data_IF_880091764052
#
_entry.id   IF_880091764052
#
_cell.length_a   1.000
_cell.length_b   1.000
_cell.length_c   1.000
_cell.angle_alpha   90.00
_cell.angle_beta   90.00
_cell.angle_gamma   90.00
#
_symmetry.space_group_name_H-M   'P 1'
#
loop_
_entity.id
_entity.type
_entity.pdbx_description
1 polymer ?
#
# COMPACT_ATOMS: atom_id res chain seq x y z
N UNK A 1 13.29 0.99 -24.63
CA UNK A 1 13.06 2.31 -23.87
C UNK A 1 12.64 1.77 -22.38
N UNK A 2 13.23 1.91 -21.54
CA UNK A 2 13.76 1.60 -19.84
C UNK A 2 11.96 2.59 -19.72
N UNK A 3 11.25 1.17 -19.48
CA UNK A 3 9.73 1.98 -18.38
C UNK A 3 10.51 2.80 -16.69
N UNK A 4 9.98 3.65 -16.50
CA UNK A 4 10.56 3.73 -14.85
C UNK A 4 10.14 3.68 -14.13
N UNK A 5 9.93 3.10 -13.11
CA UNK A 5 9.29 2.54 -12.10
C UNK A 5 8.65 3.78 -11.23
N UNK A 6 7.75 3.92 -11.22
CA UNK A 6 6.64 4.64 -10.52
C UNK A 6 5.70 4.40 -9.50
N UNK A 7 5.99 4.99 -8.38
CA UNK A 7 4.86 4.61 -6.82
C UNK A 7 4.41 5.97 -6.08
N UNK A 8 3.69 6.45 -6.58
CA UNK A 8 2.98 7.72 -5.56
C UNK A 8 3.11 7.35 -4.19
N UNK A 9 2.81 8.39 -3.09
CA UNK A 9 2.68 8.11 -1.80
C UNK A 9 1.50 8.88 -1.12
N UNK A 10 0.40 8.17 -0.48
CA UNK A 10 -0.76 8.60 -0.66
C UNK A 10 -1.11 8.59 0.66
N UNK A 11 -1.78 9.32 1.57
CA UNK A 11 -2.72 9.40 2.77
C UNK A 11 -3.42 8.04 3.38
N UNK A 12 -2.69 7.22 4.56
CA UNK A 12 -4.42 6.07 4.34
C UNK A 12 -5.73 6.81 4.61
N UNK A 13 -6.20 5.94 3.93
CA UNK A 13 -7.73 6.37 4.03
C UNK A 13 -8.19 7.33 3.21
N UNK A 14 -7.41 7.69 2.04
CA UNK A 14 -7.90 8.90 0.67
C UNK A 14 -8.30 7.94 -0.22
N UNK A 15 -9.35 7.39 -0.25
CA UNK A 15 -10.10 6.65 -1.10
C UNK A 15 -10.29 6.89 -2.20
N UNK A 16 -10.49 8.45 -2.46
CA UNK A 16 -10.47 8.86 -3.77
C UNK A 16 -9.30 9.09 -4.48
N UNK A 17 -8.54 9.30 -3.83
CA UNK A 17 -6.98 9.02 -4.61
C UNK A 17 -6.77 8.21 -4.96
N UNK A 18 -7.21 6.63 -3.91
CA UNK A 18 -6.61 5.00 -4.57
C UNK A 18 -6.96 4.61 -5.40
N UNK A 19 -8.47 5.09 -5.36
CA UNK A 19 -9.90 4.68 -6.25
C UNK A 19 -9.01 5.17 -8.07
N UNK A 20 -8.77 6.12 -7.89
CA UNK A 20 -7.85 6.80 -9.15
C UNK A 20 -6.49 6.01 -9.43
N UNK A 21 -5.94 5.77 -8.47
CA UNK A 21 -4.71 5.50 -8.44
C UNK A 21 -4.53 4.03 -9.05
N UNK A 22 -5.63 3.17 -8.96
CA UNK A 22 -6.11 1.89 -9.16
C UNK A 22 -6.29 1.85 -10.30
N UNK A 23 -6.60 2.62 -11.05
CA UNK A 23 -7.04 2.89 -12.70
C UNK A 23 -5.70 3.56 -13.70
N UNK A 24 -5.07 4.04 -12.92
CA UNK A 24 -3.42 4.78 -13.17
C UNK A 24 -2.45 3.65 -13.62
N UNK A 25 -1.84 4.22 -14.39
CA UNK A 25 -0.52 3.40 -14.62
C UNK A 25 0.67 3.19 -14.06
N UNK A 26 0.47 3.24 -12.56
CA UNK A 26 1.64 3.04 -12.13
C UNK A 26 1.84 1.58 -11.51
N UNK A 27 3.06 1.71 -11.60
CA UNK A 27 3.65 0.11 -10.88
C UNK A 27 3.13 0.25 -9.29
N UNK A 28 2.77 0.78 -8.46
CA UNK A 28 2.88 0.26 -7.25
C UNK A 28 2.64 1.53 -6.38
N UNK A 29 1.94 1.40 -5.17
CA UNK A 29 1.31 2.73 -4.35
C UNK A 29 1.98 2.55 -3.07
N UNK A 30 2.57 3.69 -2.37
CA UNK A 30 3.09 3.94 -0.74
C UNK A 30 1.89 4.27 0.09
N UNK A 31 1.17 3.21 1.06
CA UNK A 31 -0.35 3.64 1.76
C UNK A 31 1.04 4.32 2.81
N UNK A 32 0.41 5.63 3.80
CA UNK A 32 1.60 6.38 4.28
C UNK A 32 0.30 6.58 5.57
N UNK A 33 0.96 5.55 6.49
CA UNK A 33 0.72 5.81 7.97
C UNK A 33 1.48 6.37 8.98
N UNK A 34 2.26 7.04 8.42
CA UNK A 34 3.00 8.20 9.64
C UNK A 34 2.72 9.16 10.52
N UNK A 35 1.05 9.32 9.91
CA UNK A 35 0.05 10.86 10.25
C UNK A 35 -1.43 9.94 10.34
N UNK A 36 -1.35 8.89 9.63
CA UNK A 36 -2.37 8.53 9.88
C UNK A 36 -2.88 7.00 10.12
N UNK A 37 -2.01 6.21 11.78
CA UNK A 37 -2.59 5.17 11.86
C UNK A 37 -3.74 4.38 12.60
N UNK A 38 -4.53 3.40 11.03
CA UNK A 38 -5.39 2.33 11.75
C UNK A 38 -5.27 1.12 10.44
N UNK A 39 -4.99 0.34 11.26
CA UNK A 39 -5.40 -0.88 10.56
C UNK A 39 -7.18 -1.34 9.92
N UNK A 40 -7.79 -0.44 10.49
CA UNK A 40 -9.05 -1.13 9.95
C UNK A 40 -9.03 0.18 8.10
N UNK A 41 -8.47 1.28 8.63
CA UNK A 41 -8.75 2.34 7.48
C UNK A 41 -7.43 1.74 6.49
N UNK A 42 -6.40 1.06 6.82
CA UNK A 42 -5.59 0.38 5.61
C UNK A 42 -6.39 -0.81 5.40
N UNK A 43 -7.18 -1.42 5.95
CA UNK A 43 -7.74 -2.76 4.63
C UNK A 43 -8.63 -2.12 3.97
N UNK A 44 -9.55 -0.47 4.18
CA UNK A 44 -10.25 -0.64 3.27
C UNK A 44 -9.64 0.64 2.53
N UNK A 45 -8.49 0.94 3.06
CA UNK A 45 -7.71 1.47 1.68
C UNK A 45 -7.56 0.66 0.65
N UNK A 46 -6.68 -0.75 0.90
CA UNK A 46 -6.63 -1.92 0.16
C UNK A 46 -7.94 -2.35 -0.73
N UNK A 47 -8.79 -2.30 -0.14
CA UNK A 47 -10.09 -2.39 -1.14
C UNK A 47 -9.90 -1.54 -2.19
N UNK A 48 -9.68 -0.44 -1.96
CA UNK A 48 -9.93 0.90 -3.04
C UNK A 48 -8.84 0.38 -3.85
N UNK A 49 -7.70 -0.03 -4.09
CA UNK A 49 -7.23 -1.06 -5.05
C UNK A 49 -7.56 -1.64 -5.82
N UNK A 50 -8.79 -2.49 -5.95
CA UNK A 50 -9.66 -3.91 -6.22
C UNK A 50 -10.01 -3.08 -7.48
N UNK A 51 -9.83 -2.54 -9.07
CA UNK A 51 -10.29 -2.09 -10.11
C UNK A 51 -11.01 -3.32 -10.35
N UNK A 52 -12.54 -3.38 -9.85
CA UNK A 52 -13.59 -4.80 -10.09
C UNK A 52 -13.46 -4.82 -12.01
N UNK A 53 -13.49 -3.29 -12.75
CA UNK A 53 -13.54 -4.09 -14.53
C UNK A 53 -12.19 -5.20 -14.81
N UNK A 54 -11.14 -4.54 -14.29
CA UNK A 54 -9.66 -4.73 -14.53
C UNK A 54 -9.81 -6.69 -13.50
N UNK A 55 -10.27 -6.61 -12.81
CA UNK A 55 -10.62 -8.30 -12.08
C UNK A 55 -11.13 -9.04 -13.13
N UNK A 56 -12.67 -8.31 -13.68
CA UNK A 56 -13.49 -9.23 -14.70
C UNK A 56 -12.54 -9.66 -15.67
N UNK A 57 -11.85 -8.74 -16.12
CA UNK A 57 -11.06 -8.82 -17.80
C UNK A 57 -9.97 -10.19 -17.79
N UNK A 58 -8.84 -9.91 -16.22
CA UNK A 58 -8.44 -11.04 -16.01
C UNK A 58 -8.53 -12.41 -15.96
N UNK A 59 -9.76 -12.64 -15.66
CA UNK A 59 -10.17 -14.43 -15.07
C UNK A 59 -9.83 -14.91 -14.17
N UNK A 60 -9.93 -14.67 -12.68
CA UNK A 60 -9.87 -15.45 -12.08
C UNK A 60 -8.43 -14.73 -10.47
N UNK A 61 -8.43 -14.26 -10.85
CA UNK A 61 -7.37 -13.16 -9.79
C UNK A 61 -7.36 -11.65 -9.03
N UNK A 62 -7.86 -11.85 -7.96
CA UNK A 62 -8.28 -10.60 -7.31
C UNK A 62 -6.69 -9.67 -6.56
N UNK A 63 -5.90 -9.80 -7.16
CA UNK A 63 -4.87 -9.04 -7.11
C UNK A 63 -4.70 -7.77 -7.59
N UNK A 64 -3.95 -6.41 -6.94
CA UNK A 64 -4.90 -5.47 -7.46
C UNK A 64 -3.05 -5.23 -8.82
N UNK A 65 -3.92 -4.44 -9.39
CA UNK A 65 -2.81 -3.63 -10.80
C UNK A 65 -1.60 -3.49 -10.00
N UNK A 66 -1.95 -2.07 -9.11
CA UNK A 66 -1.12 -1.09 -8.89
C UNK A 66 -0.53 -2.13 -6.93
N UNK A 67 0.64 -2.31 -7.36
CA UNK A 67 1.32 -3.28 -5.90
C UNK A 67 1.33 -2.53 -4.60
N UNK A 68 0.68 -2.76 -3.36
CA UNK A 68 0.70 -1.93 -2.46
C UNK A 68 1.53 -2.31 -1.54
N UNK A 69 1.90 -1.03 -1.39
CA UNK A 69 3.35 -1.29 0.08
C UNK A 69 2.81 0.30 1.19
N UNK A 70 3.41 -0.22 2.15
CA UNK A 70 2.84 1.14 3.66
C UNK A 70 4.11 1.36 4.08
N UNK A 71 3.92 2.75 4.28
CA UNK A 71 4.78 3.13 4.90
C UNK A 71 4.57 3.31 6.66
N UNK A 72 5.22 2.53 6.76
CA UNK A 72 5.02 2.34 8.65
C UNK A 72 5.45 3.82 9.29
N UNK A 73 5.14 4.01 10.36
CA UNK A 73 5.49 5.13 11.09
C UNK A 73 6.89 4.64 11.79
N UNK A 74 7.87 6.00 11.98
CA UNK A 74 9.49 5.60 12.72
C UNK A 74 9.76 4.87 13.47
N UNK A 75 8.71 4.68 14.80
CA UNK A 75 8.82 3.98 15.92
C UNK A 75 8.56 2.72 15.76
N UNK A 76 7.87 2.14 14.71
CA UNK A 76 7.85 1.05 13.87
C UNK A 76 8.57 0.06 13.88
N UNK A 77 9.98 0.63 14.08
CA UNK A 77 11.27 -0.42 13.73
C UNK A 77 12.15 -0.95 15.03
N UNK A 78 11.76 -0.06 15.96
CA UNK A 78 12.52 -0.50 17.59
C UNK A 78 12.30 -1.19 18.35
N UNK A 79 10.77 -1.30 18.73
CA UNK A 79 10.41 -2.10 19.33
C UNK A 79 8.70 -2.45 18.83
N UNK A 80 8.51 -2.80 18.35
CA UNK A 80 7.05 -2.33 17.40
C UNK A 80 7.16 -3.45 16.40
N UNK A 81 7.54 -4.36 16.01
CA UNK A 81 7.55 -5.92 15.40
C UNK A 81 5.82 -6.29 14.94
N UNK A 82 5.22 -6.10 15.91
CA UNK A 82 3.68 -6.22 16.06
C UNK A 82 2.68 -5.20 14.82
N UNK A 83 3.60 -4.15 14.84
CA UNK A 83 2.79 -3.24 14.15
C UNK A 83 2.66 -3.64 12.62
N UNK A 84 4.54 -4.08 12.24
CA UNK A 84 5.09 -4.52 10.99
C UNK A 84 4.21 -5.91 10.53
N UNK A 85 3.92 -6.70 11.38
CA UNK A 85 3.02 -7.81 11.43
C UNK A 85 1.62 -7.66 10.98
N UNK A 86 0.73 -6.63 12.09
CA UNK A 86 -0.56 -6.18 11.67
C UNK A 86 -0.87 -5.75 10.20
N UNK A 87 0.79 -4.89 9.11
CA UNK A 87 0.43 -4.46 8.00
C UNK A 87 0.30 -5.33 7.08
N UNK A 88 1.24 -6.57 7.40
CA UNK A 88 1.47 -7.95 6.46
C UNK A 88 0.50 -8.50 6.97
N UNK A 89 -0.04 -8.33 7.34
CA UNK A 89 -1.75 -9.27 8.22
C UNK A 89 -2.80 -8.33 7.22
N UNK A 90 -2.96 -7.35 6.60
CA UNK A 90 -4.10 -6.42 6.03
C UNK A 90 -3.67 -7.16 5.09
N UNK A 91 -2.76 -7.28 4.61
CA UNK A 91 -2.34 -7.73 2.97
C UNK A 91 -1.71 -7.35 1.83
N UNK A 92 -0.76 -5.84 2.45
CA UNK A 92 0.15 -5.30 1.68
C UNK A 92 1.19 -6.06 1.38
N UNK A 93 1.81 -5.60 0.08
CA UNK A 93 2.79 -7.03 -0.23
C UNK A 93 4.53 -6.25 0.03
N UNK A 94 4.33 -5.40 0.65
CA UNK A 94 5.47 -4.88 1.43
C UNK A 94 5.61 -3.74 2.09
N UNK A 95 7.01 -3.50 2.73
CA UNK A 95 7.01 -2.29 4.15
C UNK A 95 8.37 -1.20 3.45
N UNK A 96 7.56 -0.04 3.27
CA UNK A 96 8.88 1.29 3.32
C UNK A 96 9.30 1.56 4.37
N UNK A 97 10.21 1.47 4.71
CA UNK A 97 10.91 1.74 6.31
C UNK A 97 11.53 3.01 6.11
N UNK A 98 10.93 4.42 6.73
CA UNK A 98 11.65 5.33 7.19
C UNK A 98 13.11 5.76 7.42
N UNK A 99 14.14 4.67 8.06
CA UNK A 99 15.04 4.56 8.46
C UNK A 99 15.34 2.98 8.90
N UNK A 100 16.71 2.46 7.99
CA UNK A 100 17.32 1.51 9.23
C UNK A 100 18.56 2.31 9.37
N UNK A 101 18.91 1.97 10.71
CA UNK A 101 19.94 2.27 11.72
C UNK A 101 20.55 0.45 11.83
N UNK A 102 21.72 0.25 11.09
CA UNK A 102 22.43 -1.19 10.85
C UNK A 102 23.37 -0.53 11.86
N UNK A 103 22.81 -1.09 13.91
CA UNK A 103 24.21 -1.16 14.58
C UNK A 103 24.55 -2.06 14.39
#
# INVERSE_FOLDING_TARGET
MASRFSAPAVPNGSLEDLTYIADADYDAVVIEMQHGFSFSTSRTSLQALLNRTRIAEREASLQPDVVPFVRNPPNACERNQWVIKQALDAGVYGLVLPRFAAS
#
